data_IF_731906524280
#
_entry.id   IF_731906524280
#
_cell.length_a   1.000
_cell.length_b   1.000
_cell.length_c   1.000
_cell.angle_alpha   90.00
_cell.angle_beta   90.00
_cell.angle_gamma   90.00
#
_symmetry.space_group_name_H-M   'P 1'
#
loop_
_entity.id
_entity.type
_entity.pdbx_description
1 polymer ?
#
# COMPACT_ATOMS: atom_id res chain seq x y z
N UNK A 1 15.15 2.62 -10.74
CA UNK A 1 14.30 3.76 -10.40
C UNK A 1 12.82 3.08 -10.40
N UNK A 2 12.02 2.84 -9.56
CA UNK A 2 11.12 2.29 -9.12
C UNK A 2 9.86 3.13 -9.89
N UNK A 3 9.31 3.99 -9.75
CA UNK A 3 8.14 4.75 -10.70
C UNK A 3 8.28 6.27 -9.91
N UNK A 4 8.51 7.12 -11.61
CA UNK A 4 8.05 8.76 -10.88
C UNK A 4 7.02 9.12 -10.82
N UNK A 5 5.92 8.56 -11.15
CA UNK A 5 4.31 8.78 -11.35
C UNK A 5 4.02 8.11 -12.91
N UNK A 6 3.05 9.42 -13.12
CA UNK A 6 2.45 9.31 -14.26
C UNK A 6 2.34 10.10 -15.45
N UNK A 7 2.52 10.01 -16.35
CA UNK A 7 2.47 10.81 -17.92
C UNK A 7 0.93 11.27 -17.01
N UNK A 8 1.08 12.86 -17.99
CA UNK A 8 0.39 14.04 -17.73
C UNK A 8 -0.26 14.15 -19.32
N UNK A 9 -1.21 14.27 -19.78
CA UNK A 9 -1.75 14.97 -20.97
C UNK A 9 -2.51 15.36 -20.92
N UNK A 10 -4.03 15.53 -20.00
CA UNK A 10 -4.60 16.36 -20.42
C UNK A 10 -4.71 17.64 -20.29
N UNK A 11 -5.27 18.22 -20.76
CA UNK A 11 -5.12 19.98 -21.41
C UNK A 11 -6.68 20.70 -21.06
N UNK A 12 -7.67 19.72 -20.57
CA UNK A 12 -9.56 20.10 -20.41
C UNK A 12 -9.22 19.44 -18.96
N UNK A 13 -10.14 20.39 -18.42
CA UNK A 13 -11.28 19.87 -16.97
C UNK A 13 -11.91 18.63 -17.36
N UNK A 14 -11.96 18.08 -18.58
CA UNK A 14 -12.80 16.79 -18.08
C UNK A 14 -11.54 15.39 -18.40
N UNK A 15 -10.60 16.07 -19.36
CA UNK A 15 -9.07 15.09 -19.52
C UNK A 15 -8.72 14.78 -17.85
N UNK A 16 -8.16 16.06 -17.09
CA UNK A 16 -7.43 16.06 -15.79
C UNK A 16 -8.57 15.48 -14.69
N UNK A 17 -9.73 15.77 -14.93
CA UNK A 17 -10.43 14.88 -14.11
C UNK A 17 -10.21 12.93 -14.29
N UNK A 18 -10.63 13.16 -15.43
CA UNK A 18 -11.09 10.83 -15.67
C UNK A 18 -9.11 10.73 -15.44
N UNK A 19 -7.99 11.38 -15.67
CA UNK A 19 -6.61 11.35 -15.16
C UNK A 19 -7.04 10.98 -13.57
N UNK A 20 -7.10 11.76 -12.89
CA UNK A 20 -7.49 11.61 -11.52
C UNK A 20 -8.10 10.68 -11.01
N UNK A 21 -9.20 10.47 -11.96
CA UNK A 21 -10.17 9.23 -11.44
C UNK A 21 -9.78 8.23 -11.65
N UNK A 22 -8.44 8.00 -12.91
CA UNK A 22 -7.78 6.36 -13.06
C UNK A 22 -6.76 6.27 -11.98
N UNK A 23 -6.17 7.48 -11.14
CA UNK A 23 -5.10 7.15 -10.40
C UNK A 23 -6.18 6.58 -9.15
N UNK A 24 -6.91 7.08 -8.49
CA UNK A 24 -8.00 6.98 -7.58
C UNK A 24 -8.45 5.59 -8.03
N UNK A 25 -8.86 4.77 -8.63
CA UNK A 25 -9.50 3.88 -9.16
C UNK A 25 -7.92 2.75 -9.38
N UNK A 26 -6.89 3.39 -10.03
CA UNK A 26 -5.81 1.81 -9.79
C UNK A 26 -5.55 1.67 -8.00
N UNK A 27 -5.29 2.62 -7.94
CA UNK A 27 -5.02 2.94 -6.50
C UNK A 27 -6.00 1.82 -5.25
N UNK A 28 -7.05 2.05 -5.54
CA UNK A 28 -8.59 1.02 -5.06
C UNK A 28 -8.74 -0.23 -5.57
N UNK A 29 -8.34 -0.64 -6.63
CA UNK A 29 -7.97 -1.55 -7.23
C UNK A 29 -6.87 -2.79 -6.55
N UNK A 30 -5.50 -1.90 -6.37
CA UNK A 30 -5.18 -2.55 -5.35
C UNK A 30 -4.90 -2.71 -4.29
N UNK A 31 -6.01 -2.12 -3.22
CA UNK A 31 -6.34 -2.13 -2.26
C UNK A 31 -7.23 -3.27 -1.98
N UNK A 32 -8.39 -3.01 -2.77
CA UNK A 32 -9.15 -4.15 -3.00
C UNK A 32 -9.08 -5.62 -3.47
N UNK A 33 -8.23 -5.74 -4.28
CA UNK A 33 -7.70 -7.25 -4.67
C UNK A 33 -8.07 -8.35 -3.77
N UNK A 34 -8.25 -9.44 -4.06
CA UNK A 34 -8.11 -10.46 -3.33
C UNK A 34 -6.78 -10.55 -3.04
N UNK A 35 -5.86 -10.33 -3.54
CA UNK A 35 -4.01 -10.80 -3.63
C UNK A 35 -3.37 -10.21 -2.82
N UNK A 36 -2.37 -10.50 -2.12
CA UNK A 36 -1.73 -10.09 -1.35
C UNK A 36 -0.93 -9.12 -2.52
N UNK A 37 -0.65 -8.01 -2.68
CA UNK A 37 0.22 -6.85 -3.09
C UNK A 37 1.74 -6.56 -2.57
N UNK A 38 2.80 -7.26 -3.09
CA UNK A 38 3.87 -6.71 -2.93
C UNK A 38 4.98 -6.21 -3.89
N UNK A 39 5.31 -4.78 -3.31
CA UNK A 39 5.77 -3.80 -4.15
C UNK A 39 7.78 -4.07 -3.59
N UNK A 40 7.77 -4.33 -5.01
CA UNK A 40 9.96 -4.46 -4.67
C UNK A 40 9.96 -3.19 -5.18
N UNK A 41 10.60 -2.89 -4.23
CA UNK A 41 11.42 -1.00 -4.33
C UNK A 41 12.92 -0.84 -4.55
N UNK A 42 13.38 -1.30 -6.27
CA UNK A 42 14.52 -1.34 -6.07
C UNK A 42 15.31 0.31 -6.32
N UNK A 43 14.29 1.33 -6.30
CA UNK A 43 14.97 2.57 -5.98
C UNK A 43 13.78 3.61 -6.17
N UNK A 44 14.19 4.85 -6.63
CA UNK A 44 12.94 6.17 -6.31
C UNK A 44 11.75 5.68 -6.77
N UNK A 45 11.22 6.45 -6.40
CA UNK A 45 9.29 6.68 -6.18
C UNK A 45 8.92 7.54 -5.90
N UNK A 46 8.34 8.82 -6.49
CA UNK A 46 7.52 9.68 -6.72
C UNK A 46 5.88 10.22 -7.09
N UNK A 47 5.41 10.79 -6.56
CA UNK A 47 3.90 11.53 -6.49
C UNK A 47 3.41 10.17 -7.11
N UNK A 48 2.58 9.61 -8.37
CA UNK A 48 1.50 8.60 -7.95
C UNK A 48 2.50 7.19 -7.78
N UNK A 49 3.78 6.86 -8.16
CA UNK A 49 4.46 5.92 -8.02
C UNK A 49 4.83 5.21 -6.37
N UNK A 50 5.41 6.38 -5.52
CA UNK A 50 5.41 6.70 -4.14
C UNK A 50 3.45 5.96 -3.71
N UNK A 51 2.70 6.51 -4.64
CA UNK A 51 1.22 5.82 -4.19
C UNK A 51 1.39 4.37 -4.35
N UNK A 52 1.59 4.26 -5.25
CA UNK A 52 1.91 2.69 -5.85
C UNK A 52 2.14 1.70 -4.21
N UNK A 53 3.55 2.14 -4.09
CA UNK A 53 4.11 1.99 -3.49
C UNK A 53 3.60 1.97 -1.41
N UNK A 54 2.63 2.51 -1.51
CA UNK A 54 2.16 2.99 -0.53
C UNK A 54 0.63 2.32 -0.12
N UNK A 55 0.27 1.94 -1.21
CA UNK A 55 -0.71 0.67 -1.35
C UNK A 55 -0.53 -0.73 -1.50
N UNK A 56 0.40 -0.85 -1.90
CA UNK A 56 0.84 -2.33 -2.03
C UNK A 56 0.51 -2.85 -0.15
N UNK A 57 0.72 -3.61 0.12
CA UNK A 57 0.23 -4.82 1.68
C UNK A 57 1.55 -4.62 1.95
N UNK A 58 2.62 -5.19 1.38
CA UNK A 58 4.03 -5.21 1.95
C UNK A 58 4.29 -3.95 0.61
N UNK A 59 5.62 -3.61 1.33
CA UNK A 59 6.76 -2.72 0.53
C UNK A 59 8.27 -3.11 1.08
N UNK A 60 9.42 -3.63 -0.24
CA UNK A 60 10.48 -3.59 0.58
C UNK A 60 11.02 -2.73 0.19
N UNK A 61 12.14 -1.97 0.63
CA UNK A 61 12.98 -1.09 -0.39
C UNK A 61 14.61 -1.21 -0.59
N UNK A 62 15.05 -1.25 -1.71
CA UNK A 62 16.74 -0.91 -1.89
C UNK A 62 16.84 0.40 -0.78
N UNK A 63 18.29 0.17 -0.02
CA UNK A 63 18.38 1.10 1.09
C UNK A 63 18.72 2.51 0.43
N UNK A 64 19.23 2.08 -1.08
CA UNK A 64 19.40 3.94 -2.11
C UNK A 64 18.04 4.30 -2.85
N UNK A 65 16.73 3.77 -2.36
CA UNK A 65 15.14 4.00 -2.61
C UNK A 65 15.03 5.59 -1.73
N UNK A 66 14.53 6.53 -2.54
CA UNK A 66 13.87 8.05 -2.09
C UNK A 66 12.19 7.67 -2.13
N UNK A 67 11.41 8.45 -1.53
CA UNK A 67 10.27 8.76 -1.79
C UNK A 67 9.58 10.22 -1.46
N UNK A 68 9.02 10.59 -2.51
CA UNK A 68 8.51 12.19 -2.62
C UNK A 68 7.20 12.20 -3.12
N UNK A 69 6.88 13.69 -3.41
CA UNK A 69 5.43 13.94 -4.08
C UNK A 69 6.14 15.51 -4.36
N UNK A 70 6.30 15.32 -5.49
CA UNK A 70 7.21 16.59 -6.30
C UNK A 70 5.74 17.95 -7.03
N UNK A 71 4.48 17.51 -6.60
CA UNK A 71 4.06 18.27 -7.41
C UNK A 71 3.71 19.95 -6.80
N UNK A 72 3.78 19.95 -5.97
CA UNK A 72 4.12 21.44 -5.65
C UNK A 72 5.11 22.36 -5.88
N UNK A 73 5.93 21.30 -6.42
CA UNK A 73 7.49 22.21 -7.16
C UNK A 73 7.05 23.24 -8.56
N UNK A 74 5.37 22.20 -9.22
CA UNK A 74 4.74 22.73 -10.37
C UNK A 74 4.05 23.36 -10.25
N UNK A 75 3.58 23.63 -8.69
CA UNK A 75 2.37 25.00 -8.43
C UNK A 75 1.01 24.29 -8.34
N UNK A 76 1.41 22.43 -8.25
CA UNK A 76 0.35 21.79 -7.87
C UNK A 76 0.04 21.21 -6.65
N UNK A 77 -1.41 21.89 -6.41
CA UNK A 77 -1.74 21.04 -4.38
C UNK A 77 -2.10 19.54 -5.19
N UNK A 78 -0.89 18.47 -4.46
CA UNK A 78 -0.98 16.56 -4.76
C UNK A 78 -2.57 16.48 -3.86
N UNK A 79 -3.44 16.61 -4.00
CA UNK A 79 -5.01 16.63 -3.32
C UNK A 79 -5.15 15.19 -3.58
N UNK A 80 -5.16 14.53 -4.30
CA UNK A 80 -5.32 12.96 -4.61
C UNK A 80 -4.24 12.09 -3.71
N UNK A 81 -3.37 12.67 -3.49
CA UNK A 81 -2.22 11.90 -2.71
C UNK A 81 -2.69 11.96 -0.95
N UNK A 82 -3.01 13.64 -0.69
CA UNK A 82 -3.02 14.00 0.19
C UNK A 82 -4.12 12.75 1.13
N UNK A 83 -5.22 12.80 0.11
CA UNK A 83 -6.59 12.17 0.53
C UNK A 83 -6.32 10.60 0.93
N UNK A 84 -5.01 9.81 1.02
CA UNK A 84 -4.38 8.77 1.44
C UNK A 84 -3.65 8.75 2.14
N UNK A 85 -2.27 9.65 1.78
CA UNK A 85 -0.99 9.74 2.88
C UNK A 85 -1.14 10.02 4.09
N UNK A 86 -2.62 10.78 4.40
CA UNK A 86 -2.47 11.54 5.57
C UNK A 86 -3.01 10.15 6.47
N UNK A 87 -3.39 9.26 5.92
CA UNK A 87 -3.90 8.29 6.97
C UNK A 87 -2.86 7.15 6.84
N UNK A 88 -1.67 7.25 5.90
CA UNK A 88 -0.79 6.00 5.97
C UNK A 88 0.81 6.46 6.90
N UNK A 89 0.67 8.18 6.85
CA UNK A 89 2.25 8.18 7.61
C UNK A 89 2.10 9.66 8.59
N UNK A 90 2.13 9.78 9.84
CA UNK A 90 2.09 10.88 10.74
C UNK A 90 1.52 12.17 10.17
N UNK A 91 0.53 12.22 10.44
CA UNK A 91 0.20 13.92 9.35
C UNK A 91 0.60 15.19 9.67
N UNK A 92 1.58 15.24 10.24
CA UNK A 92 2.88 16.38 10.22
C UNK A 92 4.03 16.40 9.39
N UNK A 93 3.98 14.83 9.21
CA UNK A 93 4.94 14.53 8.32
C UNK A 93 4.53 14.61 6.82
N UNK A 94 3.27 13.88 6.64
CA UNK A 94 2.71 14.24 5.03
C UNK A 94 2.48 15.86 4.88
N UNK A 95 2.13 16.35 5.53
CA UNK A 95 1.79 17.05 5.13
C UNK A 95 2.84 18.81 4.59
N UNK A 96 4.29 17.89 5.50
CA UNK A 96 5.62 18.92 5.25
C UNK A 96 6.39 17.79 4.19
N UNK A 97 6.14 16.89 3.77
CA UNK A 97 6.70 16.26 2.45
C UNK A 97 5.84 16.79 1.60
N UNK A 98 4.54 17.02 1.44
CA UNK A 98 3.57 17.50 0.57
C UNK A 98 3.63 19.25 -0.06
N UNK A 99 4.25 19.82 0.73
CA UNK A 99 4.48 20.97 1.23
C UNK A 99 5.57 21.71 0.71
N UNK A 100 6.93 20.98 1.08
CA UNK A 100 8.34 21.09 0.64
C UNK A 100 8.47 19.98 -0.47
N UNK A 101 7.40 19.21 -1.02
CA UNK A 101 8.36 18.44 -2.43
C UNK A 101 9.70 17.39 -1.82
N UNK A 102 9.95 17.63 -1.03
CA UNK A 102 11.71 16.70 -0.23
C UNK A 102 11.03 15.38 -0.56
N UNK A 103 12.31 14.79 -0.47
CA UNK A 103 12.15 13.32 -0.75
C UNK A 103 13.10 12.67 0.70
N UNK A 104 12.36 11.35 1.18
CA UNK A 104 12.46 10.72 2.01
C UNK A 104 13.68 9.53 1.72
N UNK A 105 14.38 9.19 2.52
CA UNK A 105 15.16 7.76 2.01
C UNK A 105 14.29 6.88 2.72
N UNK A 106 15.13 5.65 2.30
CA UNK A 106 13.81 4.54 2.47
C UNK A 106 14.50 3.91 3.69
N UNK A 107 15.21 4.50 4.67
CA UNK A 107 14.94 3.91 6.24
C UNK A 107 14.60 5.25 7.08
N UNK A 108 13.64 6.28 6.48
CA UNK A 108 13.33 7.23 7.20
C UNK A 108 11.60 6.79 6.43
N UNK A 109 11.48 6.40 5.45
CA UNK A 109 10.05 5.70 4.75
C UNK A 109 9.39 4.38 5.76
N UNK A 110 10.33 3.81 6.29
CA UNK A 110 10.35 2.63 7.02
C UNK A 110 9.62 3.37 8.37
N UNK A 111 10.38 3.97 8.86
CA UNK A 111 10.55 4.67 10.13
C UNK A 111 8.66 5.25 10.49
N UNK A 112 8.41 5.50 9.03
CA UNK A 112 7.15 6.41 9.25
C UNK A 112 5.71 5.63 8.51
N UNK A 113 6.52 4.87 8.22
CA UNK A 113 5.43 3.48 8.11
C UNK A 113 4.58 3.04 6.40
N UNK A 114 5.81 4.17 5.94
CA UNK A 114 5.02 4.24 4.71
C UNK A 114 6.06 3.01 3.56
N UNK A 115 6.77 2.45 4.08
CA UNK A 115 7.53 0.96 3.64
C UNK A 115 7.36 0.06 4.66
N UNK A 116 7.46 -1.36 4.40
CA UNK A 116 7.30 -2.54 5.75
C UNK A 116 8.87 -2.76 5.94
N UNK A 117 9.81 -2.76 4.93
CA UNK A 117 11.17 -3.00 5.21
C UNK A 117 12.32 -2.71 4.22
N UNK A 118 13.66 -2.47 4.68
CA UNK A 118 14.45 -1.37 4.22
C UNK A 118 15.71 -2.78 3.83
N UNK A 119 16.56 -3.17 2.57
CA UNK A 119 17.52 -3.64 2.52
C UNK A 119 18.62 -3.25 1.56
N UNK A 120 20.04 -3.65 1.94
CA UNK A 120 20.55 -3.27 0.74
C UNK A 120 20.29 -4.01 -0.50
N UNK A 121 20.52 -3.13 -1.53
CA UNK A 121 20.28 -3.29 -2.91
C UNK A 121 20.57 -4.38 -3.65
N UNK A 122 21.60 -4.91 -3.57
CA UNK A 122 21.89 -6.47 -4.40
C UNK A 122 20.78 -7.76 -3.61
N UNK A 123 20.37 -7.33 -2.46
CA UNK A 123 19.57 -8.33 -1.51
C UNK A 123 18.24 -8.54 -1.37
N UNK A 124 17.37 -7.23 -2.36
CA UNK A 124 16.42 -6.80 -2.96
C UNK A 124 15.34 -8.07 -2.77
N UNK A 125 15.70 -8.58 -4.25
CA UNK A 125 15.03 -9.69 -4.24
C UNK A 125 15.14 -10.83 -3.82
N UNK A 126 15.67 -11.18 -3.10
CA UNK A 126 16.53 -12.48 -2.12
C UNK A 126 14.83 -12.10 -0.96
N UNK A 127 15.46 -10.99 -0.49
CA UNK A 127 14.47 -10.53 0.69
C UNK A 127 12.87 -10.56 0.26
N UNK A 128 12.44 -10.67 -0.81
CA UNK A 128 10.88 -10.81 -1.21
C UNK A 128 10.58 -11.71 -1.35
N UNK A 129 11.49 -13.09 -2.18
CA UNK A 129 11.37 -14.15 -1.91
C UNK A 129 11.60 -14.93 -0.85
N UNK A 130 12.02 -14.68 0.38
CA UNK A 130 11.93 -15.16 1.13
C UNK A 130 10.34 -14.46 1.95
N UNK A 131 10.22 -13.75 1.74
CA UNK A 131 8.65 -13.33 2.28
C UNK A 131 7.60 -13.87 1.39
N UNK A 132 7.91 -14.02 0.27
CA UNK A 132 7.10 -15.03 -0.51
C UNK A 132 7.06 -16.38 -0.01
N UNK A 133 8.12 -16.67 0.27
CA UNK A 133 7.97 -18.34 0.57
C UNK A 133 7.31 -18.29 1.98
N UNK A 134 7.01 -17.74 2.67
CA UNK A 134 6.44 -17.34 4.10
C UNK A 134 5.17 -17.44 3.65
N UNK A 135 4.93 -16.78 2.82
CA UNK A 135 3.14 -16.30 2.21
C UNK A 135 2.70 -17.59 1.57
N UNK A 136 3.47 -18.33 1.09
CA UNK A 136 3.23 -19.60 0.86
C UNK A 136 2.95 -20.70 1.45
N UNK A 137 3.29 -20.70 2.50
CA UNK A 137 3.68 -21.79 3.60
C UNK A 137 1.81 -21.77 4.09
N UNK A 138 1.30 -20.69 4.33
CA UNK A 138 0.17 -19.82 4.75
C UNK A 138 -1.25 -20.10 4.28
N UNK A 139 -1.98 -20.68 5.31
CA UNK A 139 -3.50 -20.87 3.84
C UNK A 139 -3.78 -19.63 2.96
N UNK A 140 -4.28 -19.55 1.75
CA UNK A 140 -4.49 -18.51 0.47
C UNK A 140 -6.03 -18.26 1.32
N UNK A 141 -7.30 -18.72 1.91
CA UNK A 141 -8.07 -18.34 2.14
C UNK A 141 -7.92 -17.49 3.58
N UNK A 142 -7.19 -18.19 4.44
CA UNK A 142 -6.79 -16.89 5.51
C UNK A 142 -6.41 -15.49 5.08
N UNK A 143 -5.32 -15.61 4.28
CA UNK A 143 -4.54 -14.44 3.89
C UNK A 143 -5.65 -13.45 3.30
N UNK A 144 -6.04 -13.93 2.31
CA UNK A 144 -7.67 -13.27 1.94
C UNK A 144 -8.45 -12.37 2.80
N UNK A 145 -8.93 -13.29 3.75
CA UNK A 145 -9.59 -12.76 4.39
C UNK A 145 -9.38 -11.78 5.19
N UNK A 146 -7.91 -11.43 5.76
CA UNK A 146 -7.27 -10.35 6.41
C UNK A 146 -6.81 -9.53 5.79
N UNK A 147 -7.12 -9.51 4.51
CA UNK A 147 -6.95 -8.36 4.22
C UNK A 147 -8.50 -7.74 3.53
N UNK A 148 -9.53 -8.46 3.49
CA UNK A 148 -10.96 -7.99 3.12
C UNK A 148 -10.95 -7.23 4.76
N UNK A 149 -10.65 -7.88 5.38
CA UNK A 149 -10.77 -7.40 7.09
C UNK A 149 -10.14 -6.10 7.32
N UNK A 150 -9.29 -5.74 6.67
CA UNK A 150 -8.08 -4.78 7.01
C UNK A 150 -8.97 -3.43 6.42
N UNK A 151 -9.32 -4.04 4.80
CA UNK A 151 -10.39 -3.09 4.22
C UNK A 151 -11.24 -2.53 4.63
N UNK A 152 -12.28 -4.17 5.16
CA UNK A 152 -13.87 -3.43 5.99
C UNK A 152 -13.40 -2.46 6.80
N UNK A 153 -12.62 -2.60 7.81
CA UNK A 153 -12.40 -2.01 9.41
C UNK A 153 -11.99 -0.58 9.20
N UNK A 154 -10.94 -0.38 7.65
CA UNK A 154 -10.05 0.96 7.83
C UNK A 154 -11.43 2.55 8.26
N UNK A 155 -12.59 2.37 7.90
CA UNK A 155 -13.43 3.61 8.47
C UNK A 155 -14.41 3.69 9.66
N UNK A 156 -14.33 2.46 10.03
CA UNK A 156 -14.73 1.78 11.35
C UNK A 156 -14.70 2.28 12.43
N UNK A 157 -14.89 2.70 13.26
CA UNK A 157 -14.81 3.57 14.79
C UNK A 157 -14.48 1.70 15.41
N UNK A 158 -13.73 1.88 16.90
CA UNK A 158 -13.02 1.04 17.12
C UNK A 158 -14.27 -0.27 17.86
N UNK A 159 -15.42 0.60 18.35
CA UNK A 159 -16.48 -0.63 18.35
C UNK A 159 -17.62 -1.57 17.53
N UNK A 160 -17.43 -0.29 15.91
CA UNK A 160 -17.79 -1.28 14.92
C UNK A 160 -16.54 -2.38 14.35
N UNK A 161 -15.65 -1.86 14.71
CA UNK A 161 -14.41 -2.58 14.26
C UNK A 161 -14.52 -4.13 15.21
N UNK A 162 -14.63 -3.90 16.23
CA UNK A 162 -14.55 -4.90 17.21
C UNK A 162 -16.01 -5.72 17.30
N UNK A 163 -16.72 -5.45 16.78
CA UNK A 163 -17.90 -5.95 16.57
C UNK A 163 -17.99 -6.81 15.36
N UNK A 164 -17.31 -6.42 13.88
CA UNK A 164 -17.21 -7.07 13.02
C UNK A 164 -15.89 -7.83 12.76
N UNK A 165 -14.69 -7.76 14.04
CA UNK A 165 -13.78 -8.90 14.38
C UNK A 165 -14.51 -10.09 14.59
N UNK A 166 -15.23 -9.82 15.76
CA UNK A 166 -15.89 -10.98 16.20
C UNK A 166 -16.77 -12.23 15.36
N UNK A 167 -17.43 -11.48 14.76
CA UNK A 167 -18.13 -12.54 13.65
C UNK A 167 -17.12 -13.11 12.60
N UNK A 168 -16.26 -12.16 11.96
CA UNK A 168 -15.29 -12.64 10.92
C UNK A 168 -14.64 -13.79 11.27
N UNK A 169 -14.26 -13.62 12.73
CA UNK A 169 -13.21 -14.79 13.64
C UNK A 169 -14.30 -16.15 13.55
N UNK A 170 -15.54 -16.11 14.07
CA UNK A 170 -16.31 -16.99 14.75
C UNK A 170 -16.66 -18.09 13.50
N UNK A 171 -17.04 -16.84 12.07
CA UNK A 171 -17.27 -18.40 10.43
C UNK A 171 -16.19 -18.54 10.15
N UNK A 172 -14.76 -17.94 10.03
CA UNK A 172 -14.00 -18.55 9.69
C UNK A 172 -13.03 -19.40 10.71
N UNK A 173 -13.13 -19.36 11.98
CA UNK A 173 -12.91 -20.98 12.62
C UNK A 173 -13.79 -21.92 12.27
N UNK A 174 -14.94 -21.94 11.97
CA UNK A 174 -15.46 -23.20 11.72
C UNK A 174 -15.22 -23.20 10.06
N UNK A 175 -14.86 -22.56 8.98
CA UNK A 175 -14.39 -23.14 7.96
C UNK A 175 -13.37 -23.52 7.87
N UNK A 176 -12.12 -23.29 8.81
CA UNK A 176 -10.96 -23.57 8.96
C UNK A 176 -11.15 -24.80 9.43
N UNK A 177 -12.06 -25.79 10.34
CA UNK A 177 -12.23 -26.90 10.75
C UNK A 177 -12.51 -27.41 9.78
N UNK A 178 -13.82 -27.36 8.85
CA UNK A 178 -15.16 -28.19 7.94
C UNK A 178 -13.38 -28.55 7.01
N UNK A 179 -12.02 -27.31 5.79
CA UNK A 179 -11.56 -27.49 5.50
C UNK A 179 -10.35 -29.08 5.72
N UNK A 180 -9.81 -28.72 7.19
CA UNK A 180 -8.84 -29.63 7.51
C UNK A 180 -9.77 -30.87 7.56
N UNK A 181 -10.99 -31.33 7.93
CA UNK A 181 -11.79 -32.44 8.22
C UNK A 181 -11.70 -33.11 6.59
N UNK A 182 -12.07 -31.82 5.78
CA UNK A 182 -12.21 -32.75 4.20
C UNK A 182 -11.10 -32.94 3.53
N UNK A 183 -9.48 -32.20 4.01
CA UNK A 183 -8.22 -32.62 3.79
C UNK A 183 -7.71 -33.92 4.46
N UNK A 184 -8.10 -34.40 5.37
CA UNK A 184 -7.60 -35.84 6.00
C UNK A 184 -8.77 -36.83 5.60
N UNK A 185 -9.94 -36.51 4.59
CA UNK A 185 -10.60 -37.73 4.18
C UNK A 185 -10.51 -38.01 2.49
#
# INVERSE_FOLDING_TARGET
MFCLGRERAGTTPLALRDEAARIVRAKETLRITPLTVIAEVHGDAAGFGAGIVASADIAVASDSARFWFPEIVGGLAPSVVISWLSKTIPYKVAFDMVTTGDAVDAREAKRLGLITDVVPGPELEASVDERLKRLRDMSPGAIREIKEFFVRIRGLDPANSAIAAIETLALSAVRNKAEKEQASA
#
